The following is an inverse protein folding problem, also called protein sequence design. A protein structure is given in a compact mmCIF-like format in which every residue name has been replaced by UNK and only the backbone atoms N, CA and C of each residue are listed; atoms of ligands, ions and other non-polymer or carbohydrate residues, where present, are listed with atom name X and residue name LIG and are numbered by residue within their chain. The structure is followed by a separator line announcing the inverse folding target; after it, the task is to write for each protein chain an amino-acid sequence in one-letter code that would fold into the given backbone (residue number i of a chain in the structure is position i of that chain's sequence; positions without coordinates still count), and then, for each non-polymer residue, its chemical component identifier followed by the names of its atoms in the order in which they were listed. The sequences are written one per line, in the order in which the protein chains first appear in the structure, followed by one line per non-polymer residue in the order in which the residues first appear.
data_IF_952341417609
#
_entry.id   IF_952341417609
#
_cell.length_a   1.000
_cell.length_b   1.000
_cell.length_c   1.000
_cell.angle_alpha   90.00
_cell.angle_beta   90.00
_cell.angle_gamma   90.00
#
_symmetry.space_group_name_H-M   'P 1'
#
loop_
_entity.id
_entity.type
_entity.pdbx_description
1 polymer ?
#
# COMPACT_ATOMS: atom_id res chain seq x y z
N UNK A 1 -22.06 -21.92 11.46
CA UNK A 1 -21.03 -20.50 11.92
C UNK A 1 -20.94 -19.72 11.07
N UNK A 2 -21.46 -18.73 10.09
CA UNK A 2 -20.96 -17.91 9.32
C UNK A 2 -20.21 -16.89 10.14
N UNK A 3 -18.48 -17.70 9.73
CA UNK A 3 -17.21 -16.78 10.15
C UNK A 3 -17.42 -15.09 9.06
N UNK A 4 -17.53 -14.57 9.91
CA UNK A 4 -17.71 -12.79 9.55
C UNK A 4 -16.47 -12.51 8.60
N UNK A 5 -16.14 -12.23 7.95
CA UNK A 5 -15.19 -12.26 7.15
C UNK A 5 -14.00 -10.84 7.11
N UNK A 6 -12.49 -11.35 7.43
CA UNK A 6 -11.81 -10.54 8.36
C UNK A 6 -11.69 -9.10 7.33
N UNK A 7 -11.90 -7.98 8.62
CA UNK A 7 -11.90 -6.71 8.35
C UNK A 7 -11.02 -6.33 7.97
N UNK A 8 -10.01 -6.56 7.18
CA UNK A 8 -8.59 -6.13 6.74
C UNK A 8 -8.21 -6.35 5.20
N UNK A 9 -7.53 -4.97 4.88
CA UNK A 9 -6.85 -5.04 3.47
C UNK A 9 -5.59 -4.99 3.43
N UNK A 10 -4.69 -4.98 2.58
CA UNK A 10 -3.56 -5.38 2.52
C UNK A 10 -3.00 -5.02 1.57
N UNK A 11 -1.24 -3.95 1.29
CA UNK A 11 -0.53 -3.75 0.05
C UNK A 11 0.31 -4.39 0.84
N UNK A 12 1.26 -5.24 -0.03
CA UNK A 12 2.69 -6.21 0.71
C UNK A 12 3.37 -5.71 -0.44
N UNK A 13 4.37 -5.51 -0.04
CA UNK A 13 5.93 -4.75 -1.69
C UNK A 13 7.17 -5.46 -0.59
N UNK A 14 7.39 -6.66 -1.56
CA UNK A 14 8.82 -7.06 -1.07
C UNK A 14 9.76 -6.59 -2.49
N UNK A 15 10.95 -6.13 -2.74
CA UNK A 15 11.52 -5.56 -3.47
C UNK A 15 13.20 -6.24 -3.35
N UNK A 16 13.54 -7.37 -4.19
CA UNK A 16 14.97 -8.21 -3.96
C UNK A 16 15.83 -8.05 -4.91
N UNK A 17 15.29 -8.17 -6.18
CA UNK A 17 16.46 -8.28 -7.22
C UNK A 17 16.63 -6.95 -7.97
N UNK A 18 16.94 -5.78 -7.09
CA UNK A 18 17.63 -4.08 -7.61
C UNK A 18 18.51 -4.58 -8.67
N UNK A 19 18.25 -4.10 -9.92
CA UNK A 19 19.10 -3.98 -11.41
C UNK A 19 20.02 -2.97 -11.44
N UNK A 20 21.52 -3.33 -11.78
CA UNK A 20 22.79 -2.64 -11.22
C UNK A 20 22.86 -0.92 -11.64
N UNK A 21 21.66 -1.10 -12.94
CA UNK A 21 21.37 -0.03 -13.40
C UNK A 21 20.78 1.46 -11.83
N UNK A 22 20.16 0.66 -10.91
CA UNK A 22 20.14 1.20 -9.92
C UNK A 22 20.50 1.63 -8.70
N UNK A 23 22.45 1.04 -8.83
CA UNK A 23 23.28 1.27 -8.08
C UNK A 23 22.71 1.18 -6.56
N UNK A 24 21.73 -0.15 -6.69
CA UNK A 24 21.14 -1.00 -5.17
C UNK A 24 22.04 -1.89 -5.63
N UNK A 25 22.48 -2.69 -4.19
CA UNK A 25 22.48 -4.21 -3.97
C UNK A 25 21.44 -4.85 -4.22
N UNK A 26 21.48 -6.37 -4.62
CA UNK A 26 20.11 -7.05 -4.48
C UNK A 26 20.12 -6.89 -2.89
N UNK A 27 19.33 -7.46 -2.60
CA UNK A 27 18.89 -8.03 -1.10
C UNK A 27 18.24 -9.79 -1.11
N UNK A 28 18.48 -10.80 -0.22
CA UNK A 28 18.38 -11.67 -0.56
C UNK A 28 17.07 -11.66 0.31
N UNK A 29 16.69 -11.14 1.33
CA UNK A 29 15.20 -11.48 2.18
C UNK A 29 13.69 -10.66 2.06
N UNK A 30 13.89 -9.58 1.10
CA UNK A 30 12.98 -8.64 0.98
C UNK A 30 11.85 -9.41 0.70
N UNK A 31 11.61 -10.25 -0.62
CA UNK A 31 10.52 -10.99 -1.09
C UNK A 31 10.03 -12.39 -0.24
N UNK A 32 11.36 -12.58 0.35
CA UNK A 32 10.61 -13.70 1.67
C UNK A 32 10.05 -13.15 2.59
N UNK A 33 10.18 -11.84 2.69
CA UNK A 33 9.47 -11.04 4.62
C UNK A 33 8.23 -10.96 4.07
N UNK A 34 7.95 -10.30 2.63
CA UNK A 34 6.27 -10.04 1.73
C UNK A 34 5.89 -10.98 2.13
N UNK A 35 6.18 -12.39 1.53
CA UNK A 35 5.82 -13.88 1.40
C UNK A 35 5.62 -13.93 2.84
N UNK A 36 6.04 -14.13 3.82
CA UNK A 36 5.75 -14.51 4.77
C UNK A 36 4.76 -13.48 5.45
N UNK A 37 4.74 -12.43 5.67
CA UNK A 37 3.76 -11.99 5.96
C UNK A 37 1.83 -12.13 5.12
N UNK A 38 2.48 -12.13 3.75
CA UNK A 38 1.16 -12.37 3.14
C UNK A 38 0.70 -14.08 3.34
N UNK A 39 1.63 -15.12 3.77
CA UNK A 39 1.27 -16.23 3.94
C UNK A 39 0.32 -16.21 5.38
N UNK A 40 0.97 -15.36 6.53
CA UNK A 40 0.37 -15.04 7.67
C UNK A 40 -0.64 -14.53 7.71
N UNK A 41 -0.92 -13.74 6.74
CA UNK A 41 -2.44 -12.74 6.86
C UNK A 41 -3.59 -14.00 6.23
N UNK A 42 -3.21 -14.99 5.28
CA UNK A 42 -4.29 -15.68 4.69
C UNK A 42 -4.16 -17.00 5.58
N UNK A 43 -3.00 -17.66 6.24
CA UNK A 43 -3.18 -18.81 7.23
C UNK A 43 -3.87 -18.48 8.53
N UNK A 44 -3.05 -17.39 9.67
CA UNK A 44 -3.60 -17.76 10.51
C UNK A 44 -4.62 -16.21 10.48
N UNK A 45 -5.12 -15.40 9.90
CA UNK A 45 -6.18 -14.06 10.07
C UNK A 45 -7.19 -14.37 9.09
N UNK A 46 -6.90 -15.42 8.28
CA UNK A 46 -7.74 -16.03 7.10
C UNK A 46 -8.08 -14.99 6.36
N UNK A 47 -7.86 -13.97 6.20
CA UNK A 47 -8.05 -12.63 5.01
C UNK A 47 -7.93 -13.38 3.70
N UNK A 48 -9.07 -13.24 3.58
CA UNK A 48 -8.85 -13.05 1.82
C UNK A 48 -8.12 -12.92 0.58
N UNK A 49 -7.65 -13.66 -0.74
CA UNK A 49 -6.73 -13.32 -1.48
C UNK A 49 -7.46 -12.05 -2.13
N UNK A 50 -8.58 -11.83 -1.80
CA UNK A 50 -8.85 -10.81 -3.09
C UNK A 50 -8.85 -9.41 -2.54
N UNK A 51 -8.54 -9.44 -0.89
CA UNK A 51 -8.05 -8.41 0.09
C UNK A 51 -6.60 -8.24 -0.53
N UNK A 52 -5.98 -9.08 -0.44
CA UNK A 52 -4.22 -8.82 -0.67
C UNK A 52 -3.75 -8.39 -1.79
N UNK A 53 -3.38 -7.18 -2.01
CA UNK A 53 -2.32 -6.77 -3.39
C UNK A 53 -0.82 -7.24 -2.79
N UNK A 54 0.15 -8.30 -3.59
CA UNK A 54 1.24 -8.32 -3.00
C UNK A 54 1.94 -7.85 -4.05
N UNK A 55 3.00 -7.46 -4.50
CA UNK A 55 3.97 -6.73 -4.99
C UNK A 55 5.42 -7.21 -5.17
N UNK A 56 6.22 -8.55 -6.39
CA UNK A 56 7.32 -8.67 -5.48
C UNK A 56 7.79 -8.12 -7.03
N UNK A 57 9.30 -7.89 -6.79
CA UNK A 57 10.61 -7.32 -7.66
C UNK A 57 9.99 -6.58 -9.01
N UNK A 58 9.36 -7.14 -9.91
CA UNK A 58 9.37 -6.72 -11.22
C UNK A 58 8.05 -6.20 -11.19
N UNK A 59 7.00 -6.46 -10.25
CA UNK A 59 5.76 -6.03 -10.07
C UNK A 59 6.17 -4.57 -9.52
N UNK A 60 7.03 -4.14 -8.09
CA UNK A 60 6.99 -3.34 -7.85
C UNK A 60 7.77 -2.33 -8.55
N UNK A 61 7.38 -1.84 -8.81
CA UNK A 61 7.68 -0.43 -10.20
C UNK A 61 7.12 0.64 -9.45
N UNK A 62 7.46 1.89 -9.65
CA UNK A 62 7.01 3.35 -8.98
C UNK A 62 5.77 3.15 -9.29
N UNK A 63 5.13 2.59 -11.00
CA UNK A 63 3.86 2.71 -11.31
C UNK A 63 3.26 1.60 -10.39
N UNK A 64 3.48 0.47 -10.34
CA UNK A 64 2.75 -0.10 -9.57
C UNK A 64 2.38 -0.34 -8.24
N UNK A 65 3.64 0.05 -7.55
CA UNK A 65 3.45 0.76 -6.37
C UNK A 65 2.33 1.63 -5.94
N UNK A 66 2.15 2.96 -6.28
CA UNK A 66 1.18 3.97 -6.58
C UNK A 66 -0.19 3.12 -6.84
N UNK A 67 -0.24 2.52 -8.21
CA UNK A 67 -1.47 1.52 -8.36
C UNK A 67 -2.31 0.79 -7.25
N UNK A 68 -1.43 0.40 -6.78
CA UNK A 68 -2.02 -0.81 -5.03
C UNK A 68 -2.02 0.49 -4.18
N UNK A 69 -1.74 1.46 -4.23
CA UNK A 69 -1.97 2.86 -2.75
C UNK A 69 -3.51 2.94 -3.87
N UNK A 70 -3.51 3.52 -4.43
CA UNK A 70 -5.03 3.52 -5.40
C UNK A 70 -5.68 3.23 -5.84
N UNK A 71 -5.60 1.19 -5.36
CA UNK A 71 -6.76 0.45 -5.40
C UNK A 71 -7.09 0.33 -3.97
N UNK A 72 -6.24 0.64 -2.72
CA UNK A 72 -6.84 1.13 -1.24
C UNK A 72 -7.64 2.16 -1.27
N UNK A 73 -7.40 2.91 -2.23
CA UNK A 73 -7.99 4.45 -1.74
C UNK A 73 -9.37 3.72 -2.85
N UNK A 74 -9.71 3.01 -3.42
CA UNK A 74 -11.10 3.09 -4.69
C UNK A 74 -11.81 2.15 -3.86
N UNK A 75 -11.61 1.39 -2.44
CA UNK A 75 -12.37 0.20 -1.68
C UNK A 75 -13.54 1.51 -1.23
N UNK A 76 -14.51 0.51 -1.51
CA UNK A 76 -15.85 1.37 -1.46
C UNK A 76 -17.04 -0.04 -0.84
N UNK A 77 -18.13 0.70 -0.43
CA UNK A 77 -18.71 -0.44 0.17
C UNK A 77 -19.77 -0.57 -1.20
N UNK A 78 -20.13 -2.10 -1.01
CA UNK A 78 -20.06 -2.98 0.43
C UNK A 78 -18.76 -3.65 0.81
N UNK A 79 -17.61 -3.53 0.22
CA UNK A 79 -16.16 -4.77 0.14
C UNK A 79 -15.51 -3.67 1.02
N UNK A 80 -15.71 -2.73 1.44
CA UNK A 80 -15.08 -1.80 2.66
C UNK A 80 -16.01 -1.34 3.32
N UNK A 81 -15.88 -0.92 4.52
CA UNK A 81 -16.59 0.01 5.72
C UNK A 81 -15.75 0.58 6.40
N UNK A 82 -16.09 1.67 6.95
CA UNK A 82 -15.40 2.22 8.00
C UNK A 82 -14.45 1.98 9.27
N UNK A 83 -14.68 0.61 9.83
CA UNK A 83 -14.33 -0.02 10.67
C UNK A 83 -13.11 -1.12 9.67
N UNK A 84 -12.95 -1.26 8.48
CA UNK A 84 -11.50 -1.92 8.11
C UNK A 84 -10.58 -1.70 8.44
N UNK A 85 -9.85 -2.14 8.60
CA UNK A 85 -8.23 -2.23 8.82
C UNK A 85 -7.62 -2.26 7.18
N UNK A 86 -6.50 -1.47 7.35
CA UNK A 86 -5.64 -1.18 6.38
C UNK A 86 -4.01 -1.77 6.65
N UNK A 87 -3.72 -2.70 6.34
CA UNK A 87 -2.07 -2.87 6.04
C UNK A 87 -1.57 -2.64 5.10
N UNK A 88 -0.34 -1.93 5.39
CA UNK A 88 0.84 -1.34 4.18
C UNK A 88 1.85 -1.99 4.60
N UNK A 89 2.91 -3.20 4.17
CA UNK A 89 3.55 -3.32 4.39
C UNK A 89 5.06 -3.54 3.24
N UNK A 90 5.90 -3.05 3.48
CA UNK A 90 7.23 -2.74 2.57
C UNK A 90 8.65 -3.52 3.21
N UNK A 91 8.92 -4.11 2.71
CA UNK A 91 10.12 -4.62 2.63
C UNK A 91 11.42 -4.01 0.99
N UNK A 92 12.33 -3.87 1.42
CA UNK A 92 13.22 -3.00 0.16
C UNK A 92 14.21 -2.17 0.50
N UNK A 93 15.13 -1.50 -0.07
CA UNK A 93 16.01 -0.35 0.16
C UNK A 93 15.07 0.64 0.52
N UNK A 94 15.38 1.68 1.36
CA UNK A 94 15.13 3.01 1.33
C UNK A 94 16.17 3.87 1.26
N UNK A 95 16.32 5.12 0.56
CA UNK A 95 17.02 6.48 0.24
C UNK A 95 16.71 7.22 0.78
N UNK A 96 17.36 8.57 1.06
CA UNK A 96 17.44 9.67 1.17
C UNK A 96 17.36 10.87 0.23
N UNK A 97 16.54 11.43 -0.17
CA UNK A 97 17.21 12.65 -1.06
C UNK A 97 17.48 13.93 -0.01
N UNK A 98 19.10 14.00 -1.09
CA UNK A 98 20.11 14.26 -0.01
C UNK A 98 19.66 15.97 0.23
N UNK A 99 18.83 17.03 -0.48
CA UNK A 99 18.95 18.02 -0.53
C UNK A 99 17.84 18.66 0.70
N UNK A 100 16.99 17.37 1.02
CA UNK A 100 15.52 17.40 1.77
C UNK A 100 15.51 16.81 2.99
N UNK A 101 16.66 15.83 3.00
CA UNK A 101 16.62 15.10 4.39
C UNK A 101 14.82 13.89 4.51
N UNK A 102 14.21 13.97 3.10
CA UNK A 102 13.33 13.30 2.97
C UNK A 102 13.94 11.58 2.73
N UNK A 103 13.24 11.16 3.22
CA UNK A 103 13.26 9.22 2.92
C UNK A 103 12.48 9.03 1.79
N UNK A 104 12.80 7.88 1.26
CA UNK A 104 12.12 7.14 -0.20
C UNK A 104 12.49 5.69 -0.18
N UNK A 105 11.43 5.52 -0.35
CA UNK A 105 10.94 3.60 -0.63
C UNK A 105 11.67 3.75 -2.19
N UNK A 106 12.59 2.53 -2.55
CA UNK A 106 13.07 2.35 -3.57
C UNK A 106 12.20 1.41 -4.42
N UNK A 107 11.78 1.95 -5.76
CA UNK A 107 11.04 0.99 -6.25
C UNK A 107 12.06 0.02 -6.76
N UNK A 108 11.58 -1.41 -8.13
CA UNK A 108 12.36 -1.93 -8.75
C UNK A 108 13.18 -1.40 -9.85
N UNK A 109 12.04 -0.26 -10.64
CA UNK A 109 12.76 0.08 -11.43
C UNK A 109 13.09 1.95 -11.76
N UNK A 110 13.59 1.93 -9.98
CA UNK A 110 14.79 2.94 -9.92
C UNK A 110 16.11 3.07 -10.85
N UNK A 111 15.97 4.02 -11.24
CA UNK A 111 17.29 4.57 -11.86
C UNK A 111 17.43 6.14 -11.76
N UNK A 112 18.80 6.45 -11.24
CA UNK A 112 19.66 7.40 -11.20
C UNK A 112 18.99 8.83 -11.71
N UNK A 113 18.15 9.52 -11.60
CA UNK A 113 18.26 10.99 -13.13
C UNK A 113 17.30 10.37 -13.83
N UNK A 114 16.81 9.43 -14.36
CA UNK A 114 15.57 8.56 -15.00
C UNK A 114 14.33 8.51 -14.63
N UNK A 115 14.54 7.61 -13.79
CA UNK A 115 12.95 6.68 -13.27
C UNK A 115 12.94 7.39 -11.26
N UNK A 116 12.48 8.34 -10.77
CA UNK A 116 12.70 8.70 -9.33
C UNK A 116 11.85 7.90 -8.58
N UNK A 117 12.46 7.63 -7.69
CA UNK A 117 12.51 6.75 -5.82
C UNK A 117 10.82 7.36 -5.64
N UNK A 118 9.84 6.89 -4.98
CA UNK A 118 8.86 7.29 -3.87
C UNK A 118 9.41 7.96 -2.61
N UNK A 119 9.08 9.35 -2.75
CA UNK A 119 9.37 9.92 -1.35
C UNK A 119 8.19 10.05 -0.21
N UNK A 120 8.68 9.86 1.05
CA UNK A 120 7.81 10.09 2.11
C UNK A 120 6.17 10.74 1.93
N UNK A 121 6.88 11.84 1.40
CA UNK A 121 5.89 13.01 0.99
C UNK A 121 4.72 12.40 -0.24
N UNK A 122 5.06 11.81 -0.99
CA UNK A 122 4.28 10.99 -1.73
C UNK A 122 3.52 9.83 -1.29
N UNK A 123 4.26 9.26 -0.55
CA UNK A 123 3.50 8.16 0.42
C UNK A 123 2.67 8.57 1.39
N UNK A 124 2.49 9.61 2.13
CA UNK A 124 1.78 10.58 3.03
C UNK A 124 0.85 10.75 2.38
N UNK A 125 0.96 11.63 1.04
CA UNK A 125 -0.28 12.50 -0.13
C UNK A 125 -0.72 11.23 0.01
N UNK A 126 -0.65 9.77 -0.38
CA UNK A 126 -1.61 8.86 -1.07
C UNK A 126 -1.97 8.57 0.36
N UNK A 127 -1.67 7.47 1.41
CA UNK A 127 -2.29 7.67 2.65
C UNK A 127 -3.71 8.69 3.33
N UNK A 128 -3.08 9.76 2.98
CA UNK A 128 -4.12 10.87 3.37
C UNK A 128 -4.87 10.93 2.21
N UNK A 129 -5.18 10.25 0.66
CA UNK A 129 -5.87 10.31 0.02
C UNK A 129 -7.18 8.84 0.10
N UNK A 130 -6.40 8.05 0.67
CA UNK A 130 -6.58 6.74 1.09
C UNK A 130 -8.08 7.49 2.21
N UNK A 131 -7.36 7.97 3.47
CA UNK A 131 -8.01 8.47 4.54
C UNK A 131 -9.33 9.02 4.54
N UNK A 132 -9.21 9.63 3.83
CA UNK A 132 -9.69 11.07 3.41
C UNK A 132 -10.98 10.61 2.42
N UNK A 133 -10.97 9.68 1.35
CA UNK A 133 -11.99 8.77 0.62
C UNK A 133 -12.75 7.70 1.42
N UNK A 134 -12.02 7.14 2.40
CA UNK A 134 -12.90 6.38 3.93
C UNK A 134 -13.59 7.39 4.32
N UNK A 135 -13.35 8.35 5.05
CA UNK A 135 -13.84 9.19 5.86
C UNK A 135 -14.90 9.57 5.04
N UNK A 136 -14.90 9.97 4.06
CA UNK A 136 -16.00 10.63 3.07
C UNK A 136 -17.01 9.56 2.40
N UNK A 137 -17.25 8.45 2.63
CA UNK A 137 -17.93 7.16 2.71
C UNK A 137 -19.21 7.13 3.72
N UNK A 138 -19.32 8.14 4.48
CA UNK A 138 -20.48 8.20 5.35
C UNK A 138 -21.33 9.20 4.66
N UNK A 139 -22.48 8.79 3.98
CA UNK A 139 -23.31 10.11 3.91
C UNK A 139 -24.29 10.17 5.07
N UNK A 140 -24.23 11.28 5.89
CA UNK A 140 -25.07 11.61 6.80
C UNK A 140 -25.97 12.17 6.20
N UNK A 141 -27.37 11.47 6.26
CA UNK A 141 -28.74 12.32 6.28
C UNK A 141 -28.88 13.60 6.91
N UNK A 142 -28.88 14.64 6.34
CA UNK A 142 -29.53 15.98 7.41
C UNK A 142 -30.89 15.80 6.74
N UNK A 143 -32.05 15.45 7.11
CA UNK A 143 -33.44 16.32 7.30
C UNK A 143 -33.51 17.84 8.26
N UNK A 144 -33.27 18.88 6.88
CA UNK A 144 -33.68 20.07 7.97
C UNK A 144 -35.47 20.19 7.78
N UNK A 145 -36.18 19.70 8.55
CA UNK A 145 -37.59 20.15 9.05
C UNK A 145 -37.55 21.23 9.53
N UNK A 146 -37.96 22.90 8.63
CA UNK A 146 -38.03 23.88 9.04
C UNK A 146 -39.59 23.73 9.61
N UNK A 147 -39.99 23.62 10.70
CA UNK A 147 -41.20 23.90 11.27
C UNK A 147 -41.13 25.70 11.68
N UNK A 148 -42.54 26.28 11.11
CA UNK A 148 -42.98 27.31 11.15
C UNK A 148 -42.65 28.49 11.98
#
# INVERSE_FOLDING_TARGET
ISRSRPRLWAVIIGISDYHESSKMAKLSGAVRDADSINDYLQSELMVPRSQIRILRDKQATRAGIIAAFEWLRDLSPPDFKPQDHILIYYAGHVGEVPTKGVQTLIPIDYIPDKQPPISDRTVAALINQIAKKQENNIVGHSAASRRM
#
